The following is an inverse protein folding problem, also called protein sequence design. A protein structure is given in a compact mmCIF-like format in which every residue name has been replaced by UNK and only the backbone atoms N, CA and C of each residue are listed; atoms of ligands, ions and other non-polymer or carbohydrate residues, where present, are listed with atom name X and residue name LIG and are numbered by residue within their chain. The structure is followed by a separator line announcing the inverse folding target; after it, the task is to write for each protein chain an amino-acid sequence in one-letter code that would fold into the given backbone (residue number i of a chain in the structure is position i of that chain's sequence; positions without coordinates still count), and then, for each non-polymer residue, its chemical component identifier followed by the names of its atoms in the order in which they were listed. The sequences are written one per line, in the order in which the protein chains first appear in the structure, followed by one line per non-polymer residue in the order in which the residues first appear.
data_IF_021858177104
#
_entry.id   IF_021858177104
#
_cell.length_a   1.000
_cell.length_b   1.000
_cell.length_c   1.000
_cell.angle_alpha   90.00
_cell.angle_beta   90.00
_cell.angle_gamma   90.00
#
_symmetry.space_group_name_H-M   'P 1'
#
loop_
_entity.id
_entity.type
_entity.pdbx_description
1 polymer ?
#
# COMPACT_ATOMS: atom_id res chain seq x y z
N UNK A 1 -9.60 -10.19 -36.13
CA UNK A 1 -9.33 -10.87 -35.14
C UNK A 1 -8.74 -10.03 -34.20
N UNK A 2 -9.92 -9.38 -33.46
CA UNK A 2 -9.22 -8.35 -32.06
C UNK A 2 -9.23 -9.54 -30.84
N UNK A 3 -7.97 -9.25 -30.42
CA UNK A 3 -7.52 -10.22 -29.58
C UNK A 3 -8.50 -10.17 -28.20
N UNK A 4 -9.52 -10.46 -28.14
CA UNK A 4 -9.91 -10.90 -26.24
C UNK A 4 -8.82 -10.43 -25.67
N UNK A 5 -9.19 -9.92 -24.76
CA UNK A 5 -8.08 -9.25 -23.61
C UNK A 5 -7.95 -10.14 -22.66
N UNK A 6 -7.06 -11.88 -22.08
CA UNK A 6 -7.35 -12.20 -21.86
C UNK A 6 -7.74 -11.70 -20.64
N UNK A 7 -8.98 -12.43 -19.91
CA UNK A 7 -9.40 -11.42 -18.41
C UNK A 7 -8.32 -12.28 -17.60
N UNK A 8 -6.87 -11.48 -17.42
CA UNK A 8 -5.73 -11.85 -16.43
C UNK A 8 -6.52 -11.25 -14.77
N UNK A 9 -6.68 -11.85 -14.05
CA UNK A 9 -7.70 -11.42 -12.79
C UNK A 9 -6.79 -9.91 -12.50
N UNK A 10 -7.35 -9.16 -12.04
CA UNK A 10 -7.06 -7.94 -11.57
C UNK A 10 -5.30 -7.55 -10.43
N UNK A 11 -4.63 -7.31 -11.01
CA UNK A 11 -3.58 -6.89 -10.53
C UNK A 11 -3.57 -6.83 -9.28
N UNK A 12 -3.02 -7.41 -8.27
CA UNK A 12 -2.60 -6.70 -6.51
C UNK A 12 -1.47 -5.28 -6.58
N UNK A 13 -1.71 -4.88 -5.47
CA UNK A 13 -1.07 -3.47 -6.07
C UNK A 13 -0.31 -3.14 -4.34
N UNK A 14 0.54 -3.78 -4.08
CA UNK A 14 1.02 -3.53 -2.40
C UNK A 14 1.48 -2.05 -2.26
N UNK A 15 0.81 -1.30 -1.28
CA UNK A 15 1.46 0.57 -0.90
C UNK A 15 1.46 0.40 0.35
N UNK A 16 3.20 0.68 0.51
CA UNK A 16 4.14 1.02 1.95
C UNK A 16 3.59 2.28 2.40
N UNK A 17 2.95 2.28 3.71
CA UNK A 17 2.35 3.19 4.27
C UNK A 17 2.87 3.20 5.67
N UNK A 18 4.20 2.89 5.93
CA UNK A 18 5.10 2.83 7.00
C UNK A 18 5.60 4.56 7.22
N UNK A 19 5.26 5.25 6.43
CA UNK A 19 5.52 7.01 6.43
C UNK A 19 4.15 7.41 7.06
N UNK A 20 3.09 6.71 7.04
CA UNK A 20 1.66 7.68 7.71
C UNK A 20 2.00 7.11 9.55
N UNK A 21 2.36 6.35 9.85
CA UNK A 21 2.95 5.90 11.28
C UNK A 21 3.60 6.91 11.92
N UNK A 22 3.32 8.02 12.17
CA UNK A 22 4.00 8.79 13.43
C UNK A 22 5.37 10.08 12.51
N UNK A 23 5.02 11.24 12.93
CA UNK A 23 5.94 12.12 12.83
C UNK A 23 4.87 13.64 13.07
N UNK A 24 4.70 14.12 14.14
CA UNK A 24 4.09 15.35 14.62
C UNK A 24 4.37 16.22 13.99
N UNK A 25 4.62 16.96 13.02
CA UNK A 25 5.33 18.27 12.67
C UNK A 25 4.34 18.80 11.73
N UNK A 26 4.06 19.77 11.62
CA UNK A 26 3.25 20.50 10.97
C UNK A 26 3.29 20.35 9.35
N UNK A 27 4.15 20.18 9.11
CA UNK A 27 4.35 19.78 7.76
C UNK A 27 3.72 18.37 7.57
N UNK A 28 4.08 17.60 8.45
CA UNK A 28 3.86 16.41 8.52
C UNK A 28 2.07 16.25 8.35
N UNK A 29 1.52 16.69 8.96
CA UNK A 29 -0.06 17.00 9.08
C UNK A 29 -0.86 17.02 7.64
N UNK A 30 -0.51 17.82 6.88
CA UNK A 30 -1.00 18.06 5.59
C UNK A 30 -0.88 16.54 4.92
N UNK A 31 0.71 16.43 4.80
CA UNK A 31 1.05 15.25 3.83
C UNK A 31 0.18 13.64 4.02
N UNK A 32 0.27 13.65 5.73
CA UNK A 32 -0.11 12.99 6.91
C UNK A 32 -1.86 12.44 5.60
N UNK A 33 -2.45 13.29 6.33
CA UNK A 33 -3.91 14.01 5.56
C UNK A 33 -4.24 13.21 3.94
N UNK A 34 -3.27 14.02 3.53
CA UNK A 34 -3.43 13.31 1.66
C UNK A 34 -2.99 12.21 1.54
N UNK A 35 -2.41 11.62 2.00
CA UNK A 35 -2.05 10.07 1.95
C UNK A 35 -2.94 9.24 2.45
N UNK A 36 -3.60 9.70 3.78
CA UNK A 36 -4.67 9.17 4.66
C UNK A 36 -6.12 9.00 3.13
N UNK A 37 -6.35 9.89 2.83
CA UNK A 37 -7.51 10.45 2.34
C UNK A 37 -7.31 9.99 0.74
N UNK A 38 -5.81 10.25 -0.11
CA UNK A 38 -5.89 9.11 -1.11
C UNK A 38 -5.56 7.70 -1.19
N UNK A 39 -5.56 6.90 0.22
CA UNK A 39 -5.67 5.71 0.90
C UNK A 39 -7.14 5.19 0.84
N UNK A 40 -7.83 6.41 1.31
CA UNK A 40 -9.18 5.94 1.32
C UNK A 40 -10.22 5.72 -0.04
N UNK A 41 -9.08 6.45 -0.61
CA UNK A 41 -10.54 6.66 -2.33
C UNK A 41 -10.23 6.38 -3.22
N UNK A 42 -8.41 5.62 -2.86
CA UNK A 42 -8.77 4.68 -4.57
C UNK A 42 -9.05 3.40 -4.90
N UNK A 43 -8.96 2.10 -4.07
CA UNK A 43 -9.97 1.60 -3.95
C UNK A 43 -11.29 1.87 -5.11
N UNK A 44 -11.57 2.87 -4.86
CA UNK A 44 -13.17 3.53 -5.29
C UNK A 44 -12.77 3.97 -6.88
N UNK A 45 -12.11 4.71 -7.01
CA UNK A 45 -11.64 5.36 -8.20
C UNK A 45 -10.88 4.20 -9.75
N UNK A 46 -10.02 3.05 -8.85
CA UNK A 46 -9.60 2.12 -9.90
C UNK A 46 -9.71 0.66 -9.03
N UNK A 47 -11.24 0.45 -9.63
CA UNK A 47 -11.86 -0.75 -9.50
C UNK A 47 -11.04 -2.37 -9.98
N UNK A 48 -10.16 -1.73 -10.99
CA UNK A 48 -9.15 -2.66 -12.02
C UNK A 48 -7.86 -3.41 -11.35
N UNK A 49 -8.14 -3.19 -10.01
CA UNK A 49 -6.61 -3.62 -9.26
C UNK A 49 -7.06 -4.09 -7.57
N UNK A 50 -6.51 -4.69 -6.93
CA UNK A 50 -6.67 -4.89 -5.69
C UNK A 50 -5.66 -4.14 -4.74
N UNK A 51 -6.41 -3.58 -3.35
CA UNK A 51 -5.04 -2.79 -3.28
C UNK A 51 -4.55 -3.54 -1.59
N UNK A 52 -3.26 -3.80 -1.72
CA UNK A 52 -3.29 -3.82 0.12
C UNK A 52 -1.72 -2.89 0.52
N UNK A 53 -2.33 -2.34 1.71
CA UNK A 53 -1.56 -1.39 2.12
C UNK A 53 -0.86 -2.52 3.54
N UNK A 54 0.53 -1.60 3.57
CA UNK A 54 1.46 -2.24 4.73
C UNK A 54 1.81 -1.09 5.73
N UNK A 55 1.25 -0.92 7.00
CA UNK A 55 1.64 0.40 7.74
C UNK A 55 1.14 -0.11 9.16
N UNK A 56 1.40 1.10 10.07
CA UNK A 56 0.56 1.41 11.69
C UNK A 56 -0.35 0.72 11.59
N UNK A 57 -0.94 0.75 13.15
CA UNK A 57 -1.83 0.13 13.61
C UNK A 57 -3.23 0.67 13.16
N UNK A 58 -3.18 2.02 12.42
CA UNK A 58 -4.34 2.50 11.71
C UNK A 58 -4.30 2.65 10.27
N UNK A 59 -5.67 1.89 10.04
CA UNK A 59 -5.93 1.25 8.35
C UNK A 59 -7.26 2.61 7.99
N UNK A 60 -6.97 3.09 6.65
CA UNK A 60 -8.02 3.34 6.42
C UNK A 60 -9.38 2.41 5.89
N UNK A 61 -10.28 2.66 6.11
CA UNK A 61 -11.70 2.05 5.89
C UNK A 61 -11.59 0.75 4.61
N UNK A 62 -11.70 1.85 3.25
CA UNK A 62 -11.34 1.33 1.82
C UNK A 62 -10.74 0.56 1.66
N UNK A 63 -9.57 0.31 1.86
CA UNK A 63 -8.73 -0.86 2.00
C UNK A 63 -9.24 -2.39 2.08
N UNK A 64 -8.99 -3.12 0.98
CA UNK A 64 -9.56 -4.27 1.21
C UNK A 64 -8.58 -5.38 2.05
N UNK A 65 -7.81 -4.94 1.95
CA UNK A 65 -6.82 -5.76 2.68
C UNK A 65 -5.66 -5.08 3.97
N UNK A 66 -5.41 -4.62 4.90
CA UNK A 66 -4.44 -3.62 5.70
C UNK A 66 -3.65 -4.98 6.51
N UNK A 67 -2.35 -4.49 6.46
CA UNK A 67 -1.02 -5.60 7.32
C UNK A 67 -0.01 -4.70 7.95
N UNK A 68 0.19 -5.02 9.14
CA UNK A 68 0.93 -4.20 9.77
C UNK A 68 2.65 -4.93 9.18
N UNK A 69 2.99 -3.39 8.96
CA UNK A 69 4.62 -3.20 8.59
C UNK A 69 5.54 -4.01 9.12
N UNK A 70 6.52 -4.67 9.36
CA UNK A 70 7.91 -4.72 9.92
C UNK A 70 8.22 -3.92 11.02
N UNK A 71 8.55 -4.04 11.93
CA UNK A 71 9.53 -3.10 12.59
C UNK A 71 10.84 -2.08 11.89
N UNK A 72 11.29 -3.29 11.30
CA UNK A 72 13.00 -3.41 10.15
C UNK A 72 12.54 -2.51 9.04
N UNK A 73 11.42 -2.14 8.72
CA UNK A 73 11.10 -1.12 7.31
C UNK A 73 11.67 0.40 8.21
N UNK A 74 12.00 0.51 9.32
CA UNK A 74 12.24 2.03 9.94
C UNK A 74 13.99 2.14 9.34
N UNK A 75 14.53 1.07 9.36
CA UNK A 75 15.79 1.22 8.30
C UNK A 75 15.95 1.15 7.13
N UNK A 76 16.69 1.92 6.23
CA UNK A 76 16.94 2.09 4.69
C UNK A 76 17.04 0.70 4.21
N UNK A 77 17.94 0.43 4.26
CA UNK A 77 18.52 -1.29 3.84
C UNK A 77 17.63 -2.51 4.21
N UNK A 78 17.29 -2.55 5.26
CA UNK A 78 16.30 -3.28 5.56
C UNK A 78 14.67 -3.43 4.63
N UNK A 79 14.03 -1.72 4.73
CA UNK A 79 13.14 -1.48 3.67
C UNK A 79 13.59 -1.93 2.14
N UNK A 80 14.56 -1.74 1.75
CA UNK A 80 14.91 -2.00 0.37
C UNK A 80 14.92 -3.28 -0.34
N UNK A 81 15.82 -3.88 0.77
CA UNK A 81 15.63 -5.81 0.80
C UNK A 81 14.00 -6.55 1.10
N UNK A 82 13.47 -5.75 1.53
CA UNK A 82 12.00 -6.40 1.82
C UNK A 82 11.20 -5.91 0.90
N UNK A 83 11.77 -4.79 0.34
CA UNK A 83 10.74 -4.48 -1.00
C UNK A 83 10.66 -5.12 -2.19
N UNK A 84 11.95 -5.27 -2.17
CA UNK A 84 12.76 -6.29 -3.39
C UNK A 84 12.49 -7.55 -3.25
N UNK A 85 12.49 -8.50 -2.13
CA UNK A 85 12.71 -9.97 -1.76
C UNK A 85 10.98 -9.97 -1.34
N UNK A 86 10.28 -9.51 -0.35
CA UNK A 86 9.61 -9.99 0.86
C UNK A 86 8.20 -9.83 -0.09
N UNK A 87 7.84 -8.44 -0.62
CA UNK A 87 7.07 -7.95 -1.09
C UNK A 87 6.37 -8.71 -2.38
N UNK A 88 7.25 -8.95 -3.23
CA UNK A 88 6.52 -9.40 -4.39
C UNK A 88 6.37 -10.97 -4.04
N UNK A 89 6.58 -11.88 -3.12
CA UNK A 89 6.29 -13.24 -2.04
C UNK A 89 4.87 -12.62 -1.60
N UNK A 90 4.60 -11.47 -0.86
CA UNK A 90 3.93 -11.48 -0.10
C UNK A 90 2.51 -11.28 -1.05
N UNK A 91 2.60 -10.41 -2.25
CA UNK A 91 1.56 -10.24 -2.81
C UNK A 91 1.12 -11.48 -3.78
N UNK A 92 2.16 -12.46 -4.26
CA UNK A 92 2.16 -13.44 -5.63
C UNK A 92 1.29 -14.65 -4.42
N UNK A 93 0.70 -14.18 -3.47
CA UNK A 93 -0.56 -15.08 -2.76
C UNK A 93 -1.80 -14.42 -2.43
#
# INVERSE_FOLDING_TARGET
MSPASERAAPPTIGLIATLLAGGQSYRSAGIHTYCWQLLQHLPQVFAGARFVGYGGASAPDALLRWRRAPLSLRHPLARILWEQAALPLLLAR
#
